data_IF_994812155419
#
_entry.id   IF_994812155419
#
_cell.length_a   1.000
_cell.length_b   1.000
_cell.length_c   1.000
_cell.angle_alpha   90.00
_cell.angle_beta   90.00
_cell.angle_gamma   90.00
#
_symmetry.space_group_name_H-M   'P 1'
#
loop_
_entity.id
_entity.type
_entity.pdbx_description
1 polymer ?
#
# COMPACT_ATOMS: atom_id res chain seq x y z
N UNK A 1 -0.45 14.97 -17.96
CA UNK A 1 0.67 15.62 -16.86
C UNK A 1 1.62 14.17 -17.41
N UNK A 2 2.98 15.10 -16.94
CA UNK A 2 4.44 13.75 -16.96
C UNK A 2 4.23 12.91 -16.21
N UNK A 3 4.20 12.05 -16.57
CA UNK A 3 4.17 10.73 -15.76
C UNK A 3 5.68 10.49 -14.91
N UNK A 4 5.24 10.80 -13.28
CA UNK A 4 6.39 11.16 -12.22
C UNK A 4 6.66 9.32 -12.07
N UNK A 5 7.96 9.33 -11.26
CA UNK A 5 8.40 8.39 -11.57
C UNK A 5 9.00 8.38 -9.68
N UNK A 6 8.59 6.86 -9.06
CA UNK A 6 9.11 7.26 -7.64
C UNK A 6 10.24 6.87 -7.34
N UNK A 7 11.33 7.22 -6.97
CA UNK A 7 12.75 6.16 -6.88
C UNK A 7 13.28 6.00 -5.31
N UNK A 8 13.73 4.94 -5.22
CA UNK A 8 14.56 4.86 -3.42
C UNK A 8 15.82 4.36 -4.11
N UNK A 9 17.38 5.14 -3.03
CA UNK A 9 18.16 4.78 -3.51
C UNK A 9 19.28 4.86 -2.29
N UNK A 10 19.77 3.55 -2.02
CA UNK A 10 20.36 2.98 -0.79
C UNK A 10 19.63 3.23 0.26
N UNK A 11 18.72 2.43 0.76
CA UNK A 11 17.52 2.66 1.82
C UNK A 11 18.09 2.02 2.89
N UNK A 12 18.41 2.50 3.64
CA UNK A 12 19.18 1.70 4.92
C UNK A 12 17.64 2.13 6.36
N UNK A 13 17.42 1.44 6.95
CA UNK A 13 16.95 1.53 7.96
C UNK A 13 16.93 0.59 9.40
N UNK A 14 17.51 0.71 10.38
CA UNK A 14 18.11 0.17 11.65
C UNK A 14 16.98 0.09 12.76
N UNK A 15 16.69 -0.88 13.24
CA UNK A 15 15.75 -0.64 14.81
C UNK A 15 16.53 -1.74 15.84
N UNK A 16 17.75 -1.04 16.15
CA UNK A 16 18.67 -1.59 17.73
C UNK A 16 19.29 -2.57 16.21
N UNK A 17 19.70 -3.86 16.74
CA UNK A 17 20.31 -5.08 16.43
C UNK A 17 20.11 -5.29 14.71
N UNK A 18 18.89 -4.83 14.21
CA UNK A 18 17.73 -5.26 13.27
C UNK A 18 18.33 -4.24 12.06
N UNK A 19 18.76 -5.10 11.34
CA UNK A 19 18.46 -4.04 9.98
C UNK A 19 17.64 -4.29 9.20
N UNK A 20 16.18 -3.36 9.08
CA UNK A 20 15.31 -3.71 8.73
C UNK A 20 14.94 -3.00 6.94
N UNK A 21 15.36 -2.31 6.56
CA UNK A 21 16.19 -1.87 4.89
C UNK A 21 17.84 -1.98 5.65
N UNK A 22 18.05 -2.86 4.13
CA UNK A 22 19.76 -3.11 3.86
C UNK A 22 20.00 -2.56 2.78
N UNK A 23 20.37 -1.12 2.33
CA UNK A 23 20.79 -1.04 0.88
C UNK A 23 19.76 -1.00 -0.35
N UNK A 24 18.39 -1.12 0.42
CA UNK A 24 17.21 -1.10 -0.97
C UNK A 24 17.07 0.38 -2.24
N UNK A 25 17.74 -0.24 -3.12
CA UNK A 25 17.37 0.46 -4.41
C UNK A 25 16.17 0.08 -5.07
N UNK A 26 15.11 0.91 -5.20
CA UNK A 26 13.89 0.86 -5.80
C UNK A 26 13.59 1.97 -7.04
N UNK A 27 12.82 1.75 -8.39
CA UNK A 27 12.06 2.26 -8.87
C UNK A 27 10.65 2.02 -9.36
N UNK A 28 9.73 2.76 -9.16
CA UNK A 28 8.33 2.40 -9.61
C UNK A 28 8.10 3.35 -10.52
N UNK A 29 7.77 2.70 -11.71
CA UNK A 29 7.32 3.35 -13.21
C UNK A 29 5.73 3.79 -12.69
N UNK A 30 5.17 4.86 -13.47
CA UNK A 30 3.79 5.18 -12.81
C UNK A 30 2.98 4.01 -14.13
N UNK A 31 1.83 3.79 -13.45
CA UNK A 31 0.61 3.14 -14.30
C UNK A 31 0.86 1.88 -13.75
N UNK A 32 0.93 1.01 -12.76
CA UNK A 32 1.49 -0.61 -12.43
C UNK A 32 0.70 -0.32 -11.57
N UNK A 33 0.30 -2.26 -11.56
CA UNK A 33 0.13 -2.38 -9.99
C UNK A 33 1.48 -3.75 -9.74
N UNK A 34 2.02 -2.67 -8.70
CA UNK A 34 2.81 -3.30 -7.75
C UNK A 34 2.78 -4.68 -6.64
N UNK A 35 2.77 -5.78 -7.15
CA UNK A 35 2.89 -7.06 -5.71
C UNK A 35 4.26 -6.36 -4.80
N UNK A 36 4.42 -5.87 -3.39
CA UNK A 36 5.41 -6.37 -3.08
C UNK A 36 5.54 -7.57 -1.88
N UNK A 37 5.67 -8.54 -2.45
CA UNK A 37 6.22 -9.89 -1.62
C UNK A 37 7.37 -10.26 -0.51
N UNK A 38 7.01 -10.56 0.23
CA UNK A 38 7.86 -10.92 1.38
C UNK A 38 7.04 -11.83 2.65
N UNK A 39 8.14 -12.57 3.19
CA UNK A 39 7.39 -13.21 4.34
C UNK A 39 7.01 -11.87 5.68
N UNK A 40 6.50 -12.37 7.11
CA UNK A 40 6.31 -11.31 7.83
C UNK A 40 7.79 -11.11 8.38
N UNK A 41 8.20 -9.98 8.78
CA UNK A 41 9.28 -9.65 9.38
C UNK A 41 10.43 -9.48 8.24
N UNK A 42 10.15 -9.38 6.65
CA UNK A 42 11.17 -8.82 5.78
C UNK A 42 11.35 -7.70 5.54
N UNK A 43 10.75 -6.57 6.01
CA UNK A 43 10.55 -5.39 6.11
C UNK A 43 9.82 -4.55 4.97
N UNK A 44 8.80 -5.27 4.89
CA UNK A 44 7.67 -4.42 3.88
C UNK A 44 6.92 -3.24 3.98
N UNK A 45 6.56 -3.15 5.63
CA UNK A 45 5.85 -2.26 6.13
C UNK A 45 7.06 -0.90 6.43
N UNK A 46 8.46 -1.43 6.85
CA UNK A 46 9.79 -0.37 7.12
C UNK A 46 9.91 0.19 5.48
N UNK A 47 9.56 -0.27 4.42
CA UNK A 47 10.05 -0.12 3.30
C UNK A 47 8.97 0.92 2.61
N UNK A 48 7.51 0.65 2.64
CA UNK A 48 6.19 1.17 2.49
C UNK A 48 6.39 2.71 3.32
N UNK A 49 6.56 2.42 4.00
CA UNK A 49 6.61 3.80 5.62
C UNK A 49 7.87 4.83 5.21
N UNK A 50 8.90 4.25 4.45
CA UNK A 50 10.07 5.27 4.12
C UNK A 50 9.70 5.31 2.92
N UNK A 51 8.83 4.48 1.89
CA UNK A 51 8.64 5.33 0.75
C UNK A 51 7.50 6.52 1.19
N UNK A 52 6.88 6.38 1.90
CA UNK A 52 5.80 7.59 2.06
C UNK A 52 6.20 9.04 2.98
N UNK A 53 7.40 8.77 3.55
CA UNK A 53 7.71 9.63 4.38
C UNK A 53 6.91 9.45 5.91
N UNK A 54 6.84 8.30 6.38
CA UNK A 54 6.00 8.07 7.46
C UNK A 54 7.56 8.07 8.51
N UNK A 55 8.45 8.00 7.90
CA UNK A 55 9.53 7.90 8.89
C UNK A 55 10.95 8.28 8.55
N UNK A 56 12.11 9.01 8.88
CA UNK A 56 13.15 8.66 8.26
C UNK A 56 14.21 8.05 8.17
N UNK A 57 14.34 7.45 7.20
CA UNK A 57 15.77 6.61 6.89
C UNK A 57 17.26 7.05 7.46
N UNK A 58 17.67 6.03 7.40
CA UNK A 58 19.36 6.37 8.51
C UNK A 58 20.59 6.44 7.48
N UNK A 59 19.78 6.15 5.91
CA UNK A 59 20.72 6.50 5.01
C UNK A 59 19.95 6.27 3.82
N UNK A 60 20.61 6.80 2.36
CA UNK A 60 19.63 6.88 1.17
C UNK A 60 18.81 7.86 1.26
N UNK A 61 17.64 7.68 0.35
CA UNK A 61 16.65 8.88 -0.51
C UNK A 61 16.20 8.50 -1.52
N UNK A 62 14.66 9.10 -1.08
CA UNK A 62 13.37 8.89 -1.45
C UNK A 62 13.07 10.48 -2.58
N UNK A 63 12.71 9.89 -3.86
CA UNK A 63 12.57 11.09 -4.59
C UNK A 63 11.19 10.74 -5.53
N UNK A 64 10.36 11.63 -5.95
CA UNK A 64 9.21 11.18 -6.37
C UNK A 64 9.01 12.41 -7.68
N UNK A 65 9.32 11.85 -8.76
CA UNK A 65 10.10 13.29 -10.04
C UNK A 65 10.96 14.07 -10.28
N UNK A 66 11.63 13.11 -9.40
CA UNK A 66 13.06 14.07 -8.92
C UNK A 66 13.17 15.11 -7.49
N UNK A 67 11.89 14.86 -7.14
CA UNK A 67 11.54 15.99 -6.07
C UNK A 67 11.99 14.74 -4.56
N UNK A 68 12.41 15.49 -3.47
CA UNK A 68 12.14 14.70 -2.33
C UNK A 68 11.02 14.17 -2.01
N UNK A 69 11.53 13.44 -1.40
CA UNK A 69 9.55 13.30 -0.63
C UNK A 69 9.50 13.75 0.71
N UNK A 70 10.79 13.02 1.60
CA UNK A 70 10.84 13.67 2.98
C UNK A 70 10.76 15.32 3.19
N UNK A 71 9.87 15.59 4.24
CA UNK A 71 9.12 16.99 4.46
C UNK A 71 8.94 17.54 3.23
N UNK A 72 8.26 17.54 2.24
CA UNK A 72 7.73 17.74 0.71
C UNK A 72 6.32 17.44 1.37
N UNK A 73 5.50 18.56 1.03
CA UNK A 73 3.93 18.69 1.12
C UNK A 73 3.27 18.07 -0.10
N UNK A 74 3.71 18.67 -1.10
CA UNK A 74 3.42 18.83 -2.41
C UNK A 74 3.44 17.59 -3.33
N UNK A 75 4.73 16.60 -2.33
CA UNK A 75 4.49 15.50 -2.86
C UNK A 75 4.24 14.66 -2.35
N UNK A 76 3.70 14.83 -0.77
CA UNK A 76 3.34 13.99 0.31
C UNK A 76 1.34 13.88 -0.49
N UNK A 77 0.73 15.00 -0.62
CA UNK A 77 -0.12 14.82 -1.77
C UNK A 77 -0.30 14.57 -2.29
N UNK A 78 0.30 13.58 -3.39
CA UNK A 78 0.66 12.75 -4.28
C UNK A 78 0.54 11.25 -4.16
N UNK A 79 0.75 10.81 -2.39
CA UNK A 79 1.20 9.41 -2.33
C UNK A 79 0.49 9.49 -0.76
N UNK A 80 -0.56 8.09 -1.17
CA UNK A 80 -1.41 7.76 -0.10
C UNK A 80 -0.67 6.16 0.34
N UNK A 81 -1.04 6.17 1.72
CA UNK A 81 -0.44 5.42 2.18
C UNK A 81 -1.37 4.56 3.43
N UNK A 82 -2.25 3.44 3.22
CA UNK A 82 -2.86 3.00 3.79
C UNK A 82 -2.16 1.65 4.46
N UNK A 83 -2.63 1.61 6.23
CA UNK A 83 -2.08 0.21 6.68
C UNK A 83 -3.17 0.33 7.52
N UNK A 84 -2.97 -1.20 8.05
CA UNK A 84 -3.65 -1.77 9.30
C UNK A 84 -3.88 -0.73 10.32
N UNK A 85 -4.97 -0.60 10.53
CA UNK A 85 -5.74 0.26 11.77
C UNK A 85 -4.89 -0.55 12.95
N UNK A 86 -3.75 0.08 13.91
CA UNK A 86 -3.36 -0.58 14.79
C UNK A 86 -3.52 -0.51 16.18
N UNK A 87 -3.83 -1.30 16.94
CA UNK A 87 -4.77 -1.23 18.39
C UNK A 87 -3.57 -0.38 19.09
N UNK A 88 -2.78 -0.19 18.63
CA UNK A 88 -1.73 0.73 19.36
C UNK A 88 -1.28 2.35 19.42
N UNK A 89 -2.80 2.92 18.43
CA UNK A 89 -2.66 4.21 18.11
C UNK A 89 -3.41 4.69 19.86
N UNK A 90 -2.63 4.97 20.70
CA UNK A 90 -3.19 4.86 22.25
C UNK A 90 -4.22 5.73 22.69
N UNK A 91 -4.75 5.71 23.25
CA UNK A 91 -5.52 6.65 23.63
C UNK A 91 -6.25 7.67 23.06
N UNK A 92 -6.11 8.23 22.14
CA UNK A 92 -6.67 9.08 21.06
C UNK A 92 -7.41 8.41 20.09
N UNK A 93 -7.58 7.07 19.69
CA UNK A 93 -8.39 6.39 18.47
C UNK A 93 -9.78 5.66 19.17
N UNK A 94 -9.22 5.67 20.92
CA UNK A 94 -10.93 5.31 21.75
C UNK A 94 -12.13 6.40 20.96
N UNK A 95 -12.29 7.86 20.54
CA UNK A 95 -12.92 8.67 20.35
C UNK A 95 -13.03 8.43 19.09
N UNK A 96 -12.34 8.71 18.05
CA UNK A 96 -12.59 8.78 16.64
C UNK A 96 -13.78 7.57 16.10
N UNK A 97 -14.43 7.82 15.14
CA UNK A 97 -15.50 7.56 14.33
C UNK A 97 -14.92 7.17 12.99
N UNK A 98 -15.35 6.48 11.83
CA UNK A 98 -15.13 6.08 10.89
C UNK A 98 -15.19 7.50 9.91
N UNK A 99 -16.45 8.42 9.90
CA UNK A 99 -16.28 9.52 9.23
C UNK A 99 -15.08 10.55 9.57
N UNK A 100 -14.57 10.72 10.89
CA UNK A 100 -13.61 11.17 11.31
C UNK A 100 -12.76 10.68 10.67
N UNK A 101 -12.37 9.72 10.34
CA UNK A 101 -11.09 9.38 9.64
C UNK A 101 -11.20 9.32 8.36
N UNK A 102 -12.82 9.34 7.88
CA UNK A 102 -12.29 9.53 6.36
C UNK A 102 -12.76 11.54 6.43
N UNK A 103 -12.82 12.31 6.80
CA UNK A 103 -13.03 13.30 7.07
C UNK A 103 -10.75 14.02 6.86
N UNK A 104 -10.46 13.16 7.45
CA UNK A 104 -8.75 13.21 7.90
C UNK A 104 -8.50 13.13 6.22
N UNK A 105 -8.75 11.64 5.71
CA UNK A 105 -8.57 11.70 4.61
C UNK A 105 -8.16 12.53 3.61
N UNK A 106 -9.93 13.55 3.29
CA UNK A 106 -10.35 14.47 2.16
C UNK A 106 -9.88 15.65 3.01
N UNK A 107 -9.21 16.05 4.05
CA UNK A 107 -7.90 17.32 4.45
C UNK A 107 -6.99 17.00 3.78
N UNK A 108 -6.05 15.61 3.80
CA UNK A 108 -4.69 15.24 3.44
C UNK A 108 -4.95 15.08 1.61
N UNK A 109 -5.91 14.74 1.15
CA UNK A 109 -5.39 14.19 -0.09
C UNK A 109 -6.16 15.37 -1.25
N UNK A 110 -5.27 15.62 -1.84
CA UNK A 110 -6.00 16.70 -2.89
C UNK A 110 -7.27 16.26 -4.35
N UNK A 111 -6.94 15.36 -4.38
CA UNK A 111 -7.91 14.59 -5.17
C UNK A 111 -8.78 13.64 -4.72
N UNK A 112 -8.97 13.64 -3.35
CA UNK A 112 -10.29 12.51 -2.63
C UNK A 112 -11.49 13.29 -3.75
N UNK A 113 -12.24 11.77 -3.82
CA UNK A 113 -13.30 11.51 -4.44
C UNK A 113 -14.59 11.19 -3.44
N UNK A 114 -15.00 12.23 -2.71
CA UNK A 114 -15.99 11.78 -1.77
C UNK A 114 -17.40 10.72 -2.03
N UNK A 115 -18.11 11.44 -3.69
CA UNK A 115 -18.95 10.48 -4.39
C UNK A 115 -18.03 8.67 -4.14
N UNK A 116 -17.24 8.46 -4.65
CA UNK A 116 -16.68 7.32 -4.45
C UNK A 116 -16.38 6.65 -3.01
N UNK A 117 -16.02 7.84 -2.06
CA UNK A 117 -16.12 7.47 -0.64
C UNK A 117 -17.36 6.87 -0.26
N UNK A 118 -18.69 7.59 -0.37
CA UNK A 118 -19.75 7.38 0.06
C UNK A 118 -20.41 6.32 -0.92
N UNK A 119 -20.30 6.11 -2.03
CA UNK A 119 -20.39 4.50 -2.48
C UNK A 119 -19.57 3.35 -1.87
N UNK A 120 -18.21 3.28 -1.42
CA UNK A 120 -17.86 1.78 -0.84
C UNK A 120 -17.88 1.92 0.53
N UNK A 121 -18.30 3.29 1.25
CA UNK A 121 -19.27 2.96 2.87
C UNK A 121 -20.07 2.49 2.49
N UNK A 122 -21.22 2.46 1.37
CA UNK A 122 -22.70 1.74 1.57
C UNK A 122 -21.94 0.51 0.86
N UNK A 123 -21.47 0.00 -0.02
CA UNK A 123 -20.96 -1.31 -0.49
C UNK A 123 -20.55 -1.99 0.67
N UNK A 124 -19.26 -1.34 1.97
CA UNK A 124 -18.91 -2.13 2.41
C UNK A 124 -19.79 -1.81 3.32
N UNK A 125 -21.02 -1.84 3.71
CA UNK A 125 -22.00 -1.31 5.40
C UNK A 125 -21.42 -0.91 5.96
N UNK A 126 -20.67 0.14 6.17
CA UNK A 126 -19.25 1.16 7.44
C UNK A 126 -20.64 2.03 7.76
N UNK A 127 -20.92 1.87 9.02
CA UNK A 127 -21.51 2.87 10.17
C UNK A 127 -20.56 4.03 10.02
N UNK A 128 -20.67 5.09 9.62
CA UNK A 128 -20.08 6.54 9.71
C UNK A 128 -19.56 6.78 11.20
N UNK A 129 -20.80 6.39 12.33
CA UNK A 129 -21.27 7.04 13.51
C UNK A 129 -20.08 5.81 14.33
N UNK A 130 -19.71 4.48 13.75
CA UNK A 130 -18.99 3.60 14.47
C UNK A 130 -17.21 3.95 14.81
N UNK A 131 -17.29 3.72 16.48
CA UNK A 131 -15.69 4.23 16.85
C UNK A 131 -15.05 3.19 16.02
N UNK A 132 -13.56 3.69 15.86
CA UNK A 132 -12.90 2.84 15.15
C UNK A 132 -12.36 1.86 15.53
N UNK A 133 -12.35 1.67 17.68
CA UNK A 133 -12.06 1.23 18.10
C UNK A 133 -13.30 -0.36 18.10
N UNK A 134 -14.39 -0.07 18.06
CA UNK A 134 -15.60 -0.82 17.77
C UNK A 134 -15.74 -1.94 16.08
N UNK A 135 -14.40 -1.65 15.59
CA UNK A 135 -14.40 -2.13 14.26
C UNK A 135 -14.01 -3.35 14.42
N UNK A 136 -14.60 -4.42 13.48
CA UNK A 136 -13.74 -5.64 13.74
C UNK A 136 -12.56 -5.33 12.62
N UNK A 137 -11.44 -6.45 12.78
CA UNK A 137 -10.42 -6.48 11.95
C UNK A 137 -10.84 -6.41 10.31
N UNK A 138 -11.59 -7.30 9.73
CA UNK A 138 -12.69 -6.76 8.37
C UNK A 138 -12.76 -5.50 8.30
N UNK A 139 -13.72 -5.04 8.87
CA UNK A 139 -14.55 -3.70 9.13
C UNK A 139 -13.24 -2.68 8.98
N UNK A 140 -12.22 -2.93 9.59
CA UNK A 140 -10.90 -1.88 9.77
C UNK A 140 -10.44 -1.78 8.50
N UNK A 141 -9.51 -3.06 7.89
CA UNK A 141 -9.43 -2.98 6.64
C UNK A 141 -10.26 -2.66 5.50
N UNK A 142 -11.41 -3.11 5.74
CA UNK A 142 -12.59 -2.27 4.49
C UNK A 142 -12.31 -0.64 4.39
N UNK A 143 -12.49 -0.11 6.04
CA UNK A 143 -12.15 1.22 6.12
C UNK A 143 -10.98 2.44 5.54
N UNK A 144 -9.89 1.01 5.29
CA UNK A 144 -8.22 1.51 4.80
C UNK A 144 -8.64 1.67 3.83
N UNK A 145 -9.11 0.85 2.74
CA UNK A 145 -9.30 0.71 1.93
C UNK A 145 -10.36 1.96 0.96
N UNK A 146 -11.28 2.16 1.72
CA UNK A 146 -12.59 3.32 1.49
C UNK A 146 -11.05 4.41 1.35
N UNK A 147 -10.30 4.82 2.46
CA UNK A 147 -9.17 5.74 2.23
C UNK A 147 -8.71 5.41 1.43
N UNK A 148 -8.03 4.66 0.70
CA UNK A 148 -6.94 4.16 -0.27
C UNK A 148 -7.49 5.01 -1.73
N UNK A 149 -8.57 3.94 -1.99
CA UNK A 149 -9.47 4.13 -3.68
C UNK A 149 -9.82 5.80 -3.37
N UNK A 150 -10.81 6.31 -2.24
CA UNK A 150 -10.95 7.38 -2.56
C UNK A 150 -10.07 8.81 -2.35
N UNK A 151 -8.75 8.54 -1.70
CA UNK A 151 -7.77 9.37 -2.00
C UNK A 151 -7.33 9.72 -3.78
N UNK A 152 -7.62 9.11 -4.44
CA UNK A 152 -7.15 9.52 -5.68
C UNK A 152 -5.78 9.68 -6.05
N UNK A 153 -4.61 9.77 -5.02
CA UNK A 153 -3.81 9.85 -5.12
C UNK A 153 -3.07 9.26 -6.43
N UNK A 154 -2.15 9.70 -6.94
CA UNK A 154 -1.59 9.05 -8.02
C UNK A 154 -0.39 8.07 -7.72
N UNK A 155 -0.07 7.51 -6.52
CA UNK A 155 0.32 6.38 -6.26
C UNK A 155 -0.43 6.16 -4.87
N UNK A 156 -0.57 5.05 -4.51
CA UNK A 156 -1.42 4.36 -3.62
C UNK A 156 -0.38 2.94 -3.03
N UNK A 157 -0.40 3.17 -1.63
CA UNK A 157 0.69 2.55 -1.08
C UNK A 157 -0.61 1.73 0.18
N UNK A 158 -0.34 0.14 -0.21
CA UNK A 158 -1.34 -0.61 0.90
C UNK A 158 -0.66 -1.40 1.67
N UNK A 159 -0.68 -1.44 3.10
CA UNK A 159 0.33 -2.66 3.74
C UNK A 159 -0.93 -3.87 4.15
N UNK A 160 -0.93 -4.48 3.48
CA UNK A 160 -1.69 -6.09 3.74
C UNK A 160 -2.75 -5.67 3.86
N UNK A 161 -3.86 -5.00 2.28
CA UNK A 161 -5.22 -4.43 2.73
C UNK A 161 -6.08 -5.73 2.53
N UNK A 162 -5.75 -7.21 2.38
CA UNK A 162 -6.85 -7.87 2.62
C UNK A 162 -6.46 -8.68 4.54
N UNK A 163 -5.39 -8.24 5.00
CA UNK A 163 -5.77 -8.90 6.33
C UNK A 163 -6.97 -8.70 7.15
N UNK A 164 -7.54 -10.04 7.32
CA UNK A 164 -8.62 -10.40 8.11
C UNK A 164 -9.75 -10.14 7.33
N UNK A 165 -10.03 -9.92 5.84
CA UNK A 165 -11.10 -10.05 4.74
C UNK A 165 -11.29 -11.82 4.62
N UNK A 166 -12.40 -12.19 4.68
CA UNK A 166 -12.72 -13.22 3.97
C UNK A 166 -12.58 -13.40 2.58
N UNK A 167 -13.36 -14.58 1.58
CA UNK A 167 -12.89 -14.87 0.92
C UNK A 167 -13.37 -13.48 0.13
N UNK A 168 -14.86 -13.78 0.22
CA UNK A 168 -15.63 -12.61 -0.70
C UNK A 168 -14.97 -11.13 -1.16
N UNK A 169 -15.08 -10.94 0.42
CA UNK A 169 -14.36 -9.16 0.58
C UNK A 169 -13.30 -9.14 -0.05
N UNK A 170 -12.49 -10.34 -0.26
CA UNK A 170 -10.68 -9.88 -0.67
C UNK A 170 -11.24 -10.20 -2.20
N UNK A 171 -12.14 -10.75 -2.65
CA UNK A 171 -12.36 -11.07 -4.25
C UNK A 171 -12.91 -9.63 -4.51
N UNK A 172 -13.93 -9.15 -4.07
CA UNK A 172 -14.40 -7.67 -3.96
C UNK A 172 -13.54 -6.46 -3.78
N UNK A 173 -12.63 -6.48 -3.00
CA UNK A 173 -11.36 -5.72 -3.21
C UNK A 173 -10.68 -5.47 -4.22
N UNK A 174 -10.02 -6.58 -4.63
CA UNK A 174 -9.31 -6.72 -6.21
C UNK A 174 -9.87 -6.41 -7.05
N UNK A 175 -11.50 -6.55 -7.37
CA UNK A 175 -12.50 -6.15 -8.45
C UNK A 175 -12.25 -4.92 -8.23
N UNK A 176 -12.92 -4.14 -7.44
CA UNK A 176 -13.02 -2.47 -6.98
C UNK A 176 -11.35 -1.77 -7.58
N UNK A 177 -9.66 -2.78 -6.50
CA UNK A 177 -8.66 -1.90 -7.32
C UNK A 177 -8.65 -2.01 -8.65
N UNK A 178 -8.77 -3.22 -9.60
CA UNK A 178 -8.97 -3.55 -11.08
C UNK A 178 -9.75 -2.29 -11.54
N UNK A 179 -10.98 -2.23 -10.88
CA UNK A 179 -12.00 -1.22 -11.83
C UNK A 179 -11.16 0.72 -11.52
N UNK A 180 -10.74 0.16 -10.39
CA UNK A 180 -10.33 1.74 -10.16
C UNK A 180 -8.95 1.79 -11.24
N UNK A 181 -8.23 0.63 -10.95
CA UNK A 181 -6.80 0.92 -12.21
C UNK A 181 -6.93 1.35 -12.99
N UNK A 182 -8.14 0.47 -13.95
CA UNK A 182 -8.57 0.68 -15.63
C UNK A 182 -9.53 1.89 -15.79
N UNK A 183 -10.01 2.57 -14.88
CA UNK A 183 -10.24 3.86 -14.54
C UNK A 183 -9.53 5.37 -14.28
N UNK A 184 -8.61 4.81 -14.16
CA UNK A 184 -7.39 5.90 -13.83
C UNK A 184 -6.15 5.70 -14.14
N UNK A 185 -6.04 4.57 -14.49
CA UNK A 185 -4.22 4.61 -14.89
C UNK A 185 -3.55 4.78 -13.63
N UNK A 186 -3.58 4.50 -12.46
CA UNK A 186 -2.85 5.12 -11.10
C UNK A 186 -1.85 3.80 -10.88
N UNK A 187 -0.77 4.06 -10.01
CA UNK A 187 -0.22 3.50 -9.68
C UNK A 187 -0.61 2.56 -8.15
N UNK A 188 -0.61 1.63 -8.39
CA UNK A 188 -0.74 0.95 -7.02
C UNK A 188 0.41 -0.21 -6.48
N UNK A 189 0.96 -0.36 -5.42
CA UNK A 189 1.78 -0.63 -4.43
C UNK A 189 1.32 -1.78 -3.33
N UNK A 190 1.50 -2.85 -3.09
CA UNK A 190 0.02 -3.75 -2.51
C UNK A 190 1.09 -4.73 -1.52
N UNK A 191 1.27 -4.74 -0.50
CA UNK A 191 2.31 -5.49 -0.18
C UNK A 191 1.44 -7.12 0.77
N UNK A 192 1.90 -8.30 0.35
CA UNK A 192 1.18 -9.32 0.83
C UNK A 192 2.17 -10.25 1.27
N UNK A 193 2.01 -11.51 1.89
CA UNK A 193 2.50 -12.89 2.04
C UNK A 193 2.26 -13.63 1.25
N UNK A 194 0.71 -13.20 0.54
CA UNK A 194 0.06 -14.68 -0.52
C UNK A 194 0.88 -14.61 -1.86
N UNK A 195 1.41 -15.40 -2.35
CA UNK A 195 2.01 -15.25 -3.80
C UNK A 195 0.76 -15.99 -4.54
N UNK A 196 -0.57 -16.59 -4.09
CA UNK A 196 -1.27 -16.67 -5.05
C UNK A 196 -2.00 -15.21 -5.67
N UNK A 197 -2.17 -14.44 -5.43
CA UNK A 197 -2.28 -13.14 -5.23
C UNK A 197 -1.47 -12.60 -6.46
N UNK A 198 -0.36 -12.69 -6.74
CA UNK A 198 0.29 -12.38 -7.53
C UNK A 198 -0.08 -12.33 -9.18
N UNK A 199 -0.34 -13.58 -9.19
CA UNK A 199 -1.02 -14.69 -10.28
C UNK A 199 -1.93 -13.86 -11.44
N UNK A 200 -3.03 -12.97 -10.62
CA UNK A 200 -4.14 -12.57 -11.46
C UNK A 200 -4.86 -10.61 -10.76
N UNK A 201 -3.34 -9.95 -10.09
CA UNK A 201 -3.83 -8.67 -10.10
C UNK A 201 -2.44 -7.73 -10.33
N UNK A 202 -1.19 -8.49 -9.99
CA UNK A 202 -0.18 -7.74 -10.30
C UNK A 202 0.69 -7.75 -11.61
N UNK A 203 1.08 -6.73 -12.55
CA UNK A 203 1.47 -6.67 -13.09
C UNK A 203 3.21 -6.55 -12.72
N UNK A 204 3.86 -6.18 -11.81
CA UNK A 204 5.19 -5.98 -11.29
C UNK A 204 5.21 -6.81 -9.68
N UNK A 205 5.96 -7.35 -9.62
CA UNK A 205 6.40 -8.11 -8.50
C UNK A 205 7.75 -7.70 -8.16
N UNK A 206 7.67 -7.51 -6.54
CA UNK A 206 9.01 -7.24 -6.11
C UNK A 206 8.91 -7.63 -4.76
N UNK A 207 9.85 -8.61 -4.52
CA UNK A 207 10.29 -9.62 -3.91
C UNK A 207 11.51 -9.22 -2.47
N UNK A 208 10.97 -8.92 -1.39
CA UNK A 208 11.66 -9.06 0.05
C UNK A 208 11.78 -9.80 0.94
N UNK A 209 13.21 -10.05 0.95
CA UNK A 209 13.74 -10.96 2.75
C UNK A 209 15.05 -9.90 3.16
N UNK A 210 14.85 -10.11 4.04
CA UNK A 210 15.60 -9.96 5.45
C UNK A 210 16.04 -8.26 5.44
N UNK A 211 14.96 -7.89 5.09
CA UNK A 211 15.69 -5.84 4.51
C UNK A 211 16.10 -5.69 3.39
N UNK A 212 15.97 -6.75 2.28
CA UNK A 212 16.59 -6.20 0.72
C UNK A 212 15.31 -7.03 0.07
N UNK A 213 15.74 -5.68 -0.93
CA UNK A 213 15.00 -6.12 -2.18
C UNK A 213 15.34 -7.38 -3.23
N UNK A 214 15.24 -8.69 -3.32
CA UNK A 214 16.20 -9.85 -3.79
C UNK A 214 15.69 -9.88 -5.29
N UNK A 215 14.62 -9.13 -5.82
CA UNK A 215 13.94 -9.31 -7.27
C UNK A 215 13.04 -8.37 -7.54
N UNK A 216 12.96 -7.88 -8.58
CA UNK A 216 12.07 -6.93 -9.21
C UNK A 216 11.91 -7.14 -10.71
N UNK A 217 10.71 -7.49 -10.88
CA UNK A 217 10.56 -8.59 -12.12
C UNK A 217 8.76 -8.35 -12.90
N UNK A 218 8.46 -8.53 -13.86
CA UNK A 218 7.27 -8.54 -14.46
C UNK A 218 6.37 -9.90 -13.88
N UNK A 219 5.34 -9.98 -13.42
CA UNK A 219 4.42 -11.03 -12.90
C UNK A 219 4.63 -12.38 -13.52
N UNK A 220 4.46 -11.80 -15.10
CA UNK A 220 4.17 -13.26 -15.80
C UNK A 220 5.75 -13.74 -15.77
N UNK A 221 6.80 -13.21 -16.20
CA UNK A 221 8.02 -13.59 -15.70
C UNK A 221 8.54 -14.35 -14.53
N UNK A 222 7.90 -13.96 -13.53
CA UNK A 222 8.21 -14.86 -11.83
C UNK A 222 7.48 -16.15 -12.47
N UNK A 223 6.21 -15.88 -12.81
CA UNK A 223 5.27 -17.32 -13.02
C UNK A 223 5.90 -18.24 -14.13
N UNK A 224 6.32 -17.82 -14.93
CA UNK A 224 7.22 -18.60 -15.95
C UNK A 224 8.09 -19.14 -15.34
N UNK A 225 9.00 -19.02 -14.45
CA UNK A 225 10.11 -19.63 -13.68
C UNK A 225 9.57 -20.33 -12.68
N UNK A 226 8.38 -20.10 -11.85
CA UNK A 226 7.83 -21.39 -11.11
C UNK A 226 7.57 -21.88 -11.94
N UNK A 227 6.75 -22.11 -13.10
CA UNK A 227 6.65 -23.28 -13.88
C UNK A 227 7.13 -24.52 -14.79
N UNK A 228 8.59 -23.49 -14.34
CA UNK A 228 9.78 -24.38 -15.60
C UNK A 228 10.48 -25.21 -14.29
N UNK A 229 9.99 -25.02 -12.58
CA UNK A 229 10.46 -25.80 -11.70
C UNK A 229 9.73 -27.13 -11.31
N UNK A 230 8.26 -27.01 -11.66
CA UNK A 230 7.44 -28.00 -11.06
C UNK A 230 7.23 -28.64 -12.46
N UNK A 231 7.65 -28.41 -13.38
CA UNK A 231 7.33 -29.60 -14.70
C UNK A 231 8.49 -30.54 -14.85
N UNK A 232 9.28 -30.47 -14.23
CA UNK A 232 10.55 -32.01 -14.20
C UNK A 232 9.96 -32.79 -13.09
N UNK A 233 8.91 -33.89 -13.05
CA UNK A 233 8.95 -34.95 -12.44
C UNK A 233 8.66 -35.84 -13.64
#
# INVERSE_FOLDING_TARGET
MEAKVLTAQSLCKRYGTLDALDHVDLTLEPGHIYGLIGRNGAGKTTLLSALTAQMPVDAGAVTYGGAPVWENEAVLGELCFSRELGSTVGGMNNALKVKDYLNAGRLFYPHWDETYAQKLITQFKLDPKKKLSALSKGMASMLTIVLALASRAPITFMDEPVAGLDVVAREDFYRLLLDDYAETGRTFVISTHILEEASNVFEKVLIMKEGRLIEACDADELLAQFCAVTGRD
#
